data_IF_010596044151
#
_entry.id   IF_010596044151
#
_cell.length_a   1.000
_cell.length_b   1.000
_cell.length_c   1.000
_cell.angle_alpha   90.00
_cell.angle_beta   90.00
_cell.angle_gamma   90.00
#
_symmetry.space_group_name_H-M   'P 1'
#
loop_
_entity.id
_entity.type
_entity.pdbx_description
1 polymer ?
#
# COMPACT_ATOMS: atom_id res chain seq x y z
N UNK A 1 17.57 -6.72 58.17
CA UNK A 1 17.22 -7.59 57.18
C UNK A 1 16.13 -6.67 56.09
N UNK A 2 17.26 -6.19 55.45
CA UNK A 2 16.77 -5.14 53.97
C UNK A 2 16.52 -5.91 52.71
N UNK A 3 14.94 -5.79 51.95
CA UNK A 3 14.89 -6.14 50.86
C UNK A 3 14.83 -4.93 49.48
N UNK A 4 15.86 -5.18 48.67
CA UNK A 4 15.87 -4.28 47.75
C UNK A 4 14.44 -4.68 46.71
N UNK A 5 13.80 -3.28 46.29
CA UNK A 5 12.94 -2.92 45.38
C UNK A 5 14.44 -2.70 43.97
N UNK A 6 13.95 -4.14 43.03
CA UNK A 6 14.85 -3.07 41.53
C UNK A 6 13.77 -2.67 41.05
N UNK A 7 13.86 -1.19 40.63
CA UNK A 7 13.09 -0.61 40.28
C UNK A 7 13.48 -0.71 38.22
N UNK A 8 13.09 -1.22 37.66
CA UNK A 8 13.42 -1.32 36.09
C UNK A 8 13.40 -0.36 35.50
N UNK A 9 14.45 0.72 35.19
CA UNK A 9 14.37 1.49 34.53
C UNK A 9 14.54 1.42 33.29
N UNK A 10 13.25 1.36 32.49
CA UNK A 10 13.18 1.41 30.81
C UNK A 10 13.72 2.93 30.36
N UNK A 11 15.23 2.99 30.10
CA UNK A 11 15.70 3.85 29.47
C UNK A 11 14.89 3.76 27.88
N UNK A 12 13.78 4.98 27.08
CA UNK A 12 13.13 5.79 26.25
C UNK A 12 14.77 6.02 25.12
N UNK A 13 15.35 5.08 24.44
CA UNK A 13 15.92 5.34 23.35
C UNK A 13 15.49 6.47 22.43
N UNK A 14 15.56 7.59 22.57
CA UNK A 14 15.25 8.53 21.52
C UNK A 14 15.96 8.52 20.91
N UNK A 15 16.22 7.79 19.47
CA UNK A 15 16.64 8.32 18.43
C UNK A 15 16.24 9.51 18.07
N UNK A 16 17.72 9.98 17.72
CA UNK A 16 17.36 11.48 17.00
C UNK A 16 17.15 11.62 16.04
N UNK A 17 16.09 12.10 15.41
CA UNK A 17 15.81 12.60 13.85
C UNK A 17 16.66 13.24 13.12
N UNK A 18 17.37 12.33 12.34
CA UNK A 18 18.65 12.63 12.02
C UNK A 18 17.76 13.64 10.62
N UNK A 19 17.52 14.73 10.03
CA UNK A 19 17.07 15.37 9.17
C UNK A 19 17.37 15.09 7.77
N UNK A 20 16.40 13.98 6.84
CA UNK A 20 16.35 13.72 6.23
C UNK A 20 16.79 14.90 4.86
N UNK A 21 17.91 15.27 4.26
CA UNK A 21 17.92 16.03 3.32
C UNK A 21 16.97 15.48 2.10
N UNK A 22 15.42 15.39 1.85
CA UNK A 22 14.61 15.37 0.92
C UNK A 22 16.22 16.25 -0.17
N UNK A 23 17.03 15.14 -1.19
CA UNK A 23 17.26 15.85 -2.34
C UNK A 23 16.09 16.12 -2.48
N UNK A 24 16.10 17.86 -3.05
CA UNK A 24 14.92 18.29 -3.81
C UNK A 24 15.26 18.16 -5.39
N UNK A 25 14.93 17.45 -5.79
CA UNK A 25 15.50 17.34 -7.26
C UNK A 25 15.26 18.34 -8.10
N UNK A 26 16.00 19.25 -8.68
CA UNK A 26 15.32 19.95 -9.86
C UNK A 26 14.21 19.73 -10.57
N UNK A 27 13.29 20.67 -10.89
CA UNK A 27 11.74 19.98 -11.45
C UNK A 27 12.59 19.60 -12.94
N UNK A 28 12.51 18.28 -13.20
CA UNK A 28 13.09 17.49 -14.24
C UNK A 28 12.09 18.16 -15.37
N UNK A 29 12.68 18.33 -16.44
CA UNK A 29 11.68 18.71 -17.84
C UNK A 29 10.43 17.39 -18.05
N UNK A 30 9.61 17.29 -18.15
CA UNK A 30 8.35 16.45 -18.10
C UNK A 30 7.49 16.36 -17.04
N UNK A 31 6.34 16.18 -17.81
CA UNK A 31 4.88 16.31 -16.85
C UNK A 31 4.45 14.67 -16.18
N UNK A 32 5.39 14.42 -15.37
CA UNK A 32 5.60 13.24 -14.64
C UNK A 32 4.58 12.93 -13.24
N UNK A 33 3.73 11.69 -14.01
CA UNK A 33 2.76 11.33 -12.88
C UNK A 33 3.15 10.21 -11.90
N UNK A 34 2.69 9.79 -10.69
CA UNK A 34 2.54 8.41 -10.30
C UNK A 34 1.71 7.75 -10.82
N UNK A 35 1.86 6.21 -11.89
CA UNK A 35 0.89 5.60 -12.16
C UNK A 35 1.04 3.72 -11.37
N UNK A 36 1.99 4.06 -10.31
CA UNK A 36 2.04 2.94 -9.15
C UNK A 36 2.52 2.80 -8.43
N UNK A 37 2.58 2.94 -7.00
CA UNK A 37 2.56 2.74 -6.20
C UNK A 37 2.68 1.66 -4.82
N UNK A 38 3.53 1.47 -4.17
CA UNK A 38 3.33 0.52 -3.09
C UNK A 38 4.20 1.18 -1.64
N UNK A 39 3.36 1.28 -0.08
CA UNK A 39 3.82 1.94 0.81
C UNK A 39 4.80 0.72 1.55
N UNK A 40 6.03 0.93 1.53
CA UNK A 40 6.93 -0.08 2.17
C UNK A 40 7.23 0.04 3.69
N UNK A 41 7.47 -1.42 4.12
CA UNK A 41 7.54 -1.47 5.69
C UNK A 41 9.13 -2.34 5.82
N UNK A 42 9.19 -2.53 6.93
CA UNK A 42 10.08 -3.34 7.04
C UNK A 42 10.19 -5.21 7.28
N UNK A 43 10.69 -6.20 7.39
CA UNK A 43 10.70 -7.13 7.06
C UNK A 43 10.25 -8.35 8.17
N UNK A 44 10.63 -7.29 9.77
CA UNK A 44 10.03 -7.90 11.06
C UNK A 44 8.74 -7.59 11.16
N UNK A 45 8.08 -6.39 10.53
CA UNK A 45 6.88 -6.49 11.26
C UNK A 45 6.03 -7.16 10.42
N UNK A 46 6.09 -8.14 9.16
CA UNK A 46 5.18 -9.10 8.68
C UNK A 46 5.72 -10.58 8.99
N UNK A 47 6.70 -10.59 9.98
CA UNK A 47 6.71 -12.19 10.89
C UNK A 47 5.76 -11.73 12.09
N UNK A 48 5.69 -10.46 12.82
CA UNK A 48 5.00 -10.35 13.50
C UNK A 48 3.34 -10.38 13.74
N UNK A 49 2.81 -9.51 11.98
CA UNK A 49 1.90 -9.84 11.70
C UNK A 49 1.40 -11.21 11.78
N UNK A 50 1.92 -12.16 11.10
CA UNK A 50 1.76 -13.42 10.71
C UNK A 50 1.70 -14.14 12.13
N UNK A 51 2.63 -14.02 13.31
CA UNK A 51 2.62 -14.17 14.58
C UNK A 51 1.15 -14.38 15.47
N UNK A 52 0.72 -12.71 15.39
CA UNK A 52 0.18 -12.20 15.66
C UNK A 52 -1.46 -13.21 15.46
N UNK A 53 -1.23 -12.92 13.82
CA UNK A 53 -3.06 -13.59 13.61
C UNK A 53 -2.94 -15.21 13.76
N UNK A 54 -1.67 -15.95 13.95
CA UNK A 54 -1.85 -17.53 13.87
C UNK A 54 -1.85 -17.90 15.73
N UNK A 55 -1.49 -16.77 16.70
CA UNK A 55 -1.55 -16.84 18.28
C UNK A 55 -2.70 -17.48 18.75
N UNK A 56 -3.80 -16.73 18.30
CA UNK A 56 -5.23 -16.41 18.91
C UNK A 56 -6.23 -17.58 18.20
N UNK A 57 -5.65 -18.96 17.56
CA UNK A 57 -5.92 -19.79 17.58
C UNK A 57 -5.56 -21.39 17.60
N UNK A 58 -6.41 -20.92 18.92
CA UNK A 58 -6.16 -22.74 19.44
C UNK A 58 -7.02 -23.60 18.26
N UNK A 59 -7.29 -23.50 17.84
CA UNK A 59 -8.75 -24.42 17.42
C UNK A 59 -8.14 -24.60 15.42
N UNK A 60 -7.30 -23.82 14.72
CA UNK A 60 -7.20 -24.37 13.45
C UNK A 60 -5.81 -25.05 13.08
N UNK A 61 -6.37 -26.56 13.31
CA UNK A 61 -5.34 -27.72 13.64
C UNK A 61 -4.84 -28.01 12.27
N UNK A 62 -4.81 -27.26 11.17
CA UNK A 62 -4.69 -27.39 9.86
C UNK A 62 -4.18 -26.53 9.29
N UNK A 63 -3.26 -25.16 9.33
CA UNK A 63 -2.41 -24.19 9.00
C UNK A 63 -1.05 -24.66 8.64
N UNK A 64 -0.71 -25.66 7.85
CA UNK A 64 0.46 -26.06 7.80
C UNK A 64 1.51 -25.58 7.10
N UNK A 65 1.15 -24.52 6.25
CA UNK A 65 2.26 -23.43 4.70
C UNK A 65 2.29 -22.37 5.31
N UNK A 66 1.75 -21.46 6.40
CA UNK A 66 2.40 -20.16 6.15
C UNK A 66 3.73 -19.80 5.86
N UNK A 67 4.06 -19.83 4.89
CA UNK A 67 5.26 -18.75 4.79
C UNK A 67 5.55 -17.68 4.47
N UNK A 68 6.39 -16.91 5.74
CA UNK A 68 6.27 -15.85 5.29
C UNK A 68 7.10 -15.14 4.07
N UNK A 69 6.81 -13.87 3.98
CA UNK A 69 7.22 -13.55 2.14
C UNK A 69 8.71 -13.49 2.54
N UNK A 70 9.77 -13.76 1.48
CA UNK A 70 11.21 -13.38 2.25
C UNK A 70 11.36 -12.09 2.90
N UNK A 71 12.51 -11.88 3.60
CA UNK A 71 12.72 -11.18 4.37
C UNK A 71 13.94 -10.68 3.64
N UNK A 72 14.84 -11.88 3.33
CA UNK A 72 16.16 -11.33 2.10
C UNK A 72 15.90 -12.07 0.96
N UNK A 73 16.97 -11.72 -0.01
CA UNK A 73 17.40 -12.62 -0.73
C UNK A 73 18.92 -12.34 -1.36
N UNK A 74 18.92 -13.43 -2.20
CA UNK A 74 21.04 -13.46 -2.23
C UNK A 74 20.97 -13.99 -3.61
N UNK A 75 21.52 -13.59 -4.61
CA UNK A 75 21.87 -14.41 -5.49
C UNK A 75 21.03 -14.88 -5.99
N UNK A 76 20.06 -14.01 -6.82
CA UNK A 76 18.78 -14.39 -7.07
C UNK A 76 17.96 -12.93 -8.03
N UNK A 77 17.49 -13.15 -9.16
CA UNK A 77 16.52 -11.59 -9.71
C UNK A 77 15.18 -12.09 -8.88
N UNK A 78 14.86 -10.97 -8.75
CA UNK A 78 13.24 -11.09 -8.19
C UNK A 78 12.59 -10.41 -9.63
N UNK A 79 11.50 -10.73 -9.67
CA UNK A 79 10.84 -9.59 -10.42
C UNK A 79 9.28 -9.81 -10.43
N UNK A 80 8.64 -8.54 -10.55
CA UNK A 80 7.60 -8.27 -10.03
C UNK A 80 6.43 -7.32 -11.00
N UNK A 81 5.23 -7.66 -10.97
CA UNK A 81 4.09 -7.21 -12.10
C UNK A 81 3.40 -6.20 -11.15
N UNK A 82 3.76 -4.76 -11.98
CA UNK A 82 3.22 -3.71 -11.44
C UNK A 82 2.21 -3.42 -12.36
N UNK A 83 0.91 -3.26 -11.77
CA UNK A 83 -0.50 -3.06 -12.60
C UNK A 83 -0.28 -1.44 -12.68
N UNK A 84 0.08 -0.66 -13.70
CA UNK A 84 0.04 0.63 -14.10
C UNK A 84 -1.62 1.80 -13.75
N UNK A 85 -1.51 2.40 -13.57
CA UNK A 85 -3.04 3.26 -13.75
C UNK A 85 -2.77 4.10 -14.97
N UNK A 86 -1.86 4.43 -15.34
CA UNK A 86 -1.66 5.68 -16.10
C UNK A 86 -0.77 5.44 -17.13
N UNK A 87 -0.54 5.78 -18.33
CA UNK A 87 0.18 5.95 -19.29
C UNK A 87 1.05 6.59 -20.16
N UNK A 88 2.37 6.50 -20.48
CA UNK A 88 3.09 7.57 -20.82
C UNK A 88 4.54 7.49 -21.94
N UNK A 89 5.02 8.73 -22.03
CA UNK A 89 6.26 8.05 -23.65
C UNK A 89 7.08 7.81 -22.74
N UNK A 90 7.69 7.69 -21.16
CA UNK A 90 8.70 6.88 -20.46
C UNK A 90 8.24 6.45 -19.30
N UNK A 91 8.86 6.00 -18.58
CA UNK A 91 8.68 5.27 -17.24
C UNK A 91 9.96 5.86 -16.22
N UNK A 92 9.83 6.02 -15.11
CA UNK A 92 10.73 6.02 -13.83
C UNK A 92 10.68 5.27 -12.66
N UNK A 93 11.34 4.18 -12.03
CA UNK A 93 11.08 3.17 -10.63
C UNK A 93 11.90 4.20 -9.34
N UNK A 94 11.00 4.54 -8.50
CA UNK A 94 12.02 5.00 -7.13
C UNK A 94 11.96 3.58 -6.64
N UNK A 95 13.42 3.13 -6.36
CA UNK A 95 13.43 2.41 -5.00
C UNK A 95 13.98 2.68 -4.12
N UNK A 96 13.67 1.78 -2.90
CA UNK A 96 13.64 2.20 -1.51
C UNK A 96 14.72 1.16 -0.51
N UNK A 97 15.51 1.73 0.26
CA UNK A 97 16.18 0.63 0.97
C UNK A 97 16.32 0.86 2.41
N UNK A 98 14.44 1.83 2.90
CA UNK A 98 14.26 2.68 3.96
C UNK A 98 14.60 2.03 5.13
N UNK A 99 14.12 0.72 4.95
CA UNK A 99 13.81 -0.60 6.02
C UNK A 99 15.43 -1.61 5.97
N UNK A 100 16.28 -1.25 5.14
CA UNK A 100 17.13 -2.07 4.94
C UNK A 100 17.85 -2.18 6.09
N UNK A 101 18.91 -3.11 6.90
CA UNK A 101 19.66 -3.11 7.36
C UNK A 101 21.26 -2.52 7.68
N UNK A 102 21.71 -2.50 6.08
CA UNK A 102 22.72 -2.28 5.63
C UNK A 102 22.55 -1.97 4.27
N UNK A 103 23.57 -1.47 3.70
CA UNK A 103 23.53 -0.96 1.99
C UNK A 103 22.85 -2.00 1.21
N UNK A 104 22.18 -1.26 -0.24
CA UNK A 104 21.89 -2.43 -0.61
C UNK A 104 22.18 -2.02 -2.30
N UNK A 105 22.92 -3.15 -3.01
CA UNK A 105 23.61 -2.81 -4.59
C UNK A 105 22.52 -3.56 -5.24
N UNK A 106 21.83 -2.82 -6.36
CA UNK A 106 21.80 -3.63 -7.39
C UNK A 106 22.07 -3.78 -8.32
N UNK A 107 22.89 -4.71 -9.14
CA UNK A 107 23.80 -4.47 -9.98
C UNK A 107 22.66 -4.19 -11.77
N UNK A 108 21.89 -4.81 -11.49
CA UNK A 108 20.91 -4.81 -13.03
C UNK A 108 19.77 -5.11 -12.78
N UNK A 109 19.03 -4.01 -13.45
CA UNK A 109 17.18 -3.36 -13.25
C UNK A 109 17.45 -3.65 -14.70
N UNK A 110 16.06 -4.06 -14.92
CA UNK A 110 15.44 -4.25 -16.37
C UNK A 110 13.79 -3.69 -16.02
N UNK A 111 13.22 -3.33 -16.93
CA UNK A 111 11.42 -3.36 -16.94
C UNK A 111 11.18 -3.14 -18.25
N UNK A 112 9.78 -3.81 -18.88
CA UNK A 112 9.21 -3.85 -19.54
C UNK A 112 8.05 -4.23 -20.02
N UNK A 113 7.08 -4.66 -20.64
CA UNK A 113 5.40 -4.92 -20.55
C UNK A 113 5.36 -6.39 -20.72
N UNK A 114 4.54 -6.85 -19.79
CA UNK A 114 3.86 -8.71 -19.21
C UNK A 114 3.43 -8.71 -20.61
N UNK A 115 3.73 -10.12 -21.21
CA UNK A 115 3.12 -11.04 -22.34
C UNK A 115 1.99 -11.62 -21.98
N UNK A 116 1.28 -10.79 -22.02
CA UNK A 116 -0.06 -11.79 -21.88
C UNK A 116 -1.10 -11.41 -20.25
N UNK A 117 -1.54 -11.69 -19.41
CA UNK A 117 -2.47 -11.45 -18.72
C UNK A 117 -1.12 -12.21 -17.31
N UNK A 118 -0.59 -13.57 -17.75
CA UNK A 118 -0.05 -14.25 -16.64
C UNK A 118 1.01 -14.78 -16.57
N UNK A 119 2.28 -15.31 -15.84
CA UNK A 119 3.56 -15.60 -15.68
C UNK A 119 4.42 -14.40 -15.57
N UNK A 120 5.50 -14.78 -15.91
CA UNK A 120 6.49 -14.07 -15.92
C UNK A 120 7.18 -13.20 -17.04
N UNK A 121 6.34 -13.49 -17.68
CA UNK A 121 7.13 -13.64 -19.57
C UNK A 121 6.98 -12.20 -19.77
N UNK A 122 8.24 -11.22 -20.66
CA UNK A 122 8.14 -9.84 -20.96
C UNK A 122 7.87 -9.86 -22.63
N UNK A 123 6.86 -8.80 -22.75
CA UNK A 123 6.62 -9.04 -24.11
C UNK A 123 8.01 -8.61 -25.27
N UNK A 124 8.51 -9.49 -26.08
CA UNK A 124 9.48 -9.02 -27.00
C UNK A 124 9.37 -7.49 -27.51
N UNK A 125 10.99 -7.61 -27.53
CA UNK A 125 11.03 -5.87 -27.57
C UNK A 125 10.66 -4.95 -26.75
N UNK A 126 10.02 -4.71 -26.01
CA UNK A 126 9.56 -3.99 -24.69
C UNK A 126 10.75 -3.95 -23.74
N UNK A 127 11.56 -5.08 -23.44
CA UNK A 127 12.17 -5.00 -22.14
C UNK A 127 13.60 -3.93 -22.16
N UNK A 128 13.48 -2.89 -21.17
CA UNK A 128 14.88 -2.12 -21.44
C UNK A 128 15.53 -2.15 -19.99
N UNK A 129 16.65 -1.45 -19.91
CA UNK A 129 17.61 -1.60 -18.90
C UNK A 129 16.98 -0.19 -18.49
N UNK A 130 17.14 -0.29 -16.70
CA UNK A 130 17.37 0.92 -15.71
C UNK A 130 18.07 1.36 -15.91
N UNK A 131 18.40 2.93 -15.60
CA UNK A 131 20.18 3.31 -15.36
C UNK A 131 19.74 4.04 -13.80
N UNK A 132 21.11 4.81 -13.42
CA UNK A 132 20.81 6.01 -12.31
C UNK A 132 22.01 7.00 -12.43
N UNK A 133 22.05 8.00 -13.32
CA UNK A 133 23.04 8.65 -13.71
C UNK A 133 23.96 7.94 -14.39
N UNK A 134 22.94 7.26 -15.46
CA UNK A 134 23.78 6.89 -16.82
C UNK A 134 24.38 4.99 -16.07
N UNK A 135 24.59 4.58 -14.82
CA UNK A 135 25.17 3.63 -14.72
C UNK A 135 24.10 2.65 -14.51
N UNK A 136 24.59 1.38 -14.88
CA UNK A 136 23.42 0.21 -14.78
C UNK A 136 23.12 -0.20 -13.51
N UNK A 137 24.11 0.28 -12.32
CA UNK A 137 24.36 -0.48 -11.15
C UNK A 137 23.99 0.72 -10.22
N UNK A 138 22.95 0.42 -9.03
CA UNK A 138 22.93 1.48 -7.80
C UNK A 138 23.30 1.29 -6.95
N UNK A 139 23.79 1.43 -5.87
CA UNK A 139 24.07 1.08 -4.27
C UNK A 139 23.16 1.93 -3.60
N UNK A 140 21.90 1.84 -2.56
CA UNK A 140 21.40 2.86 -2.52
C UNK A 140 21.46 2.55 -0.56
N UNK A 141 22.06 4.05 -0.20
CA UNK A 141 22.50 3.40 1.40
C UNK A 141 20.81 3.23 2.19
N UNK A 142 21.14 2.36 3.25
CA UNK A 142 20.51 1.89 4.50
C UNK A 142 19.56 3.41 4.73
N UNK A 143 18.46 3.16 5.02
CA UNK A 143 17.28 4.29 5.15
C UNK A 143 16.94 5.52 4.00
N UNK A 144 17.42 4.74 2.49
CA UNK A 144 17.58 5.51 1.36
C UNK A 144 16.82 5.17 0.59
N UNK A 145 16.41 6.26 -0.55
CA UNK A 145 15.99 6.21 -1.63
C UNK A 145 16.34 6.16 -2.88
N UNK A 146 15.90 5.82 -3.74
CA UNK A 146 16.80 6.24 -5.07
C UNK A 146 15.58 6.69 -6.66
N UNK A 147 15.49 7.32 -6.92
CA UNK A 147 14.87 7.59 -8.45
C UNK A 147 15.86 7.44 -9.64
N UNK A 148 15.06 6.04 -10.57
CA UNK A 148 16.16 6.30 -11.87
C UNK A 148 16.28 7.37 -12.83
N UNK A 149 16.87 7.12 -13.40
CA UNK A 149 16.88 8.06 -14.88
C UNK A 149 15.66 7.63 -16.20
N UNK A 150 14.96 8.24 -16.57
CA UNK A 150 14.14 8.13 -17.66
C UNK A 150 14.21 6.89 -18.52
N UNK A 151 13.41 5.68 -18.95
CA UNK A 151 14.01 4.86 -19.36
C UNK A 151 12.36 4.90 -20.75
N UNK A 152 13.27 5.37 -21.89
CA UNK A 152 12.06 5.02 -23.21
C UNK A 152 11.43 4.23 -23.40
N UNK A 153 10.29 3.24 -22.80
CA UNK A 153 9.06 3.04 -22.55
C UNK A 153 8.01 3.14 -22.83
N UNK A 154 7.38 3.20 -24.14
CA UNK A 154 5.94 3.85 -23.82
C UNK A 154 4.81 2.74 -23.26
N UNK A 155 4.28 3.25 -22.46
CA UNK A 155 2.85 2.66 -21.96
C UNK A 155 1.87 3.05 -21.77
N UNK A 156 0.46 1.86 -21.62
CA UNK A 156 -0.66 2.27 -21.70
C UNK A 156 -1.07 2.69 -20.31
N UNK A 157 -1.92 3.26 -19.95
CA UNK A 157 -2.99 2.46 -18.82
C UNK A 157 -3.46 1.34 -19.10
N UNK A 158 -3.45 0.71 -17.67
CA UNK A 158 -3.91 -0.72 -16.99
C UNK A 158 -2.85 -1.73 -17.90
N UNK A 159 -1.27 -1.39 -18.62
CA UNK A 159 -0.31 -2.67 -18.80
C UNK A 159 -0.09 -2.27 -16.98
N UNK A 160 0.89 -3.97 -17.29
CA UNK A 160 1.32 -4.25 -16.47
C UNK A 160 3.02 -4.32 -16.60
N UNK A 161 3.75 -3.30 -16.11
CA UNK A 161 4.90 -3.18 -16.24
C UNK A 161 5.61 -4.02 -15.49
N UNK A 162 6.33 -5.41 -15.95
CA UNK A 162 7.87 -6.01 -15.12
C UNK A 162 8.92 -5.01 -15.12
N UNK A 163 9.09 -5.48 -13.84
CA UNK A 163 10.02 -4.80 -13.29
C UNK A 163 10.86 -6.08 -12.77
N UNK A 164 12.63 -6.49 -13.00
CA UNK A 164 13.23 -7.47 -12.74
C UNK A 164 14.57 -6.49 -12.35
N UNK A 165 14.86 -7.05 -10.97
CA UNK A 165 15.86 -6.50 -10.14
C UNK A 165 16.68 -7.57 -9.88
N UNK A 166 18.06 -7.87 -10.07
CA UNK A 166 19.56 -9.04 -9.73
C UNK A 166 20.18 -8.11 -8.10
N UNK A 167 19.43 -9.28 -7.13
CA UNK A 167 19.76 -9.12 -5.65
C UNK A 167 20.99 -9.57 -5.25
N UNK A 168 22.00 -9.35 -5.36
CA UNK A 168 23.75 -10.14 -5.26
C UNK A 168 23.10 -10.31 -3.81
N UNK A 169 24.58 -11.72 -3.63
CA UNK A 169 24.44 -11.72 -2.46
C UNK A 169 24.93 -10.63 -1.31
N UNK A 170 24.10 -10.53 0.11
CA UNK A 170 25.14 -9.36 1.06
C UNK A 170 24.12 -8.16 1.23
N UNK A 171 22.86 -8.35 0.44
CA UNK A 171 22.05 -6.86 0.74
C UNK A 171 21.12 -6.90 1.86
N UNK A 172 20.87 -7.98 2.53
CA UNK A 172 21.09 -7.54 4.04
C UNK A 172 19.22 -7.63 4.12
N UNK A 173 18.50 -7.57 4.54
CA UNK A 173 17.12 -7.42 4.86
C UNK A 173 16.56 -6.00 3.98
N UNK A 174 15.45 -7.26 3.29
CA UNK A 174 14.67 -6.36 2.18
C UNK A 174 13.54 -5.28 2.96
N UNK A 175 13.47 -4.59 1.83
CA UNK A 175 12.18 -3.62 2.30
C UNK A 175 11.37 -3.60 1.29
N UNK A 176 10.16 -3.97 1.48
CA UNK A 176 9.02 -4.98 1.35
C UNK A 176 7.49 -4.15 1.66
N UNK A 177 6.68 -4.28 0.42
CA UNK A 177 5.48 -3.91 1.08
C UNK A 177 4.58 -5.16 1.24
N UNK A 178 3.95 -5.62 1.81
CA UNK A 178 3.73 -7.15 2.36
C UNK A 178 1.91 -7.55 1.98
N UNK A 179 1.48 -6.86 0.87
CA UNK A 179 0.00 -7.04 0.68
C UNK A 179 -0.30 -6.76 -0.63
N UNK A 180 0.09 -7.00 -1.50
CA UNK A 180 0.55 -6.50 -2.95
C UNK A 180 -0.75 -6.78 -3.83
N UNK A 181 -1.64 -8.01 -3.37
CA UNK A 181 -2.31 -8.81 -4.44
C UNK A 181 -1.94 -9.38 -5.42
N UNK A 182 -0.35 -9.43 -5.72
CA UNK A 182 -0.32 -9.80 -6.83
C UNK A 182 1.06 -10.90 -6.95
N UNK A 183 1.04 -11.65 -7.96
CA UNK A 183 2.35 -12.36 -8.32
C UNK A 183 3.82 -12.00 -8.18
N UNK A 184 4.59 -12.32 -7.49
CA UNK A 184 6.17 -12.17 -7.81
C UNK A 184 6.67 -13.41 -8.12
N UNK A 185 7.89 -13.24 -8.88
CA UNK A 185 8.49 -14.17 -9.47
C UNK A 185 10.35 -14.04 -8.81
N UNK A 186 10.96 -14.97 -8.73
CA UNK A 186 12.34 -15.14 -8.81
C UNK A 186 12.83 -16.64 -9.57
N UNK A 187 14.10 -15.78 -10.19
CA UNK A 187 15.29 -16.68 -10.80
C UNK A 187 16.96 -16.93 -10.37
N UNK A 188 17.31 -17.81 -9.91
CA UNK A 188 18.55 -17.38 -9.90
C UNK A 188 19.66 -16.68 -10.39
N UNK A 189 20.73 -16.37 -9.65
CA UNK A 189 21.53 -15.52 -10.49
C UNK A 189 20.36 -14.18 -10.93
N UNK A 190 21.83 -13.76 -12.25
CA UNK A 190 21.03 -12.60 -12.61
C UNK A 190 20.61 -13.04 -14.10
N UNK A 191 19.05 -12.89 -13.91
CA UNK A 191 18.06 -13.31 -15.02
C UNK A 191 17.37 -12.08 -15.78
N UNK A 192 18.32 -10.63 -15.17
CA UNK A 192 17.31 -9.64 -15.55
C UNK A 192 16.83 -9.51 -17.25
N UNK A 193 18.01 -10.09 -17.91
CA UNK A 193 17.60 -10.01 -19.31
C UNK A 193 16.78 -11.09 -20.06
N UNK A 194 16.25 -12.05 -18.92
CA UNK A 194 15.68 -12.92 -19.55
C UNK A 194 14.14 -12.58 -20.06
N UNK A 195 13.55 -12.85 -21.40
CA UNK A 195 12.47 -12.06 -21.41
C UNK A 195 10.93 -13.05 -21.23
N UNK A 196 11.54 -14.77 -21.25
CA UNK A 196 10.16 -15.85 -21.13
C UNK A 196 10.42 -16.18 -19.52
N UNK A 197 9.13 -16.94 -19.49
CA UNK A 197 8.90 -17.49 -18.38
C UNK A 197 9.85 -18.44 -17.63
N UNK A 198 10.72 -19.21 -18.76
CA UNK A 198 11.52 -20.32 -17.96
C UNK A 198 12.77 -19.98 -17.08
N UNK A 199 12.57 -20.55 -16.11
CA UNK A 199 13.42 -20.20 -15.12
C UNK A 199 13.31 -18.98 -13.79
N UNK A 200 11.78 -18.92 -13.80
CA UNK A 200 11.34 -18.21 -12.68
C UNK A 200 10.38 -18.31 -11.86
N UNK A 201 10.30 -19.15 -10.95
CA UNK A 201 9.16 -19.99 -9.78
C UNK A 201 8.75 -18.42 -9.20
N UNK A 202 7.54 -18.58 -9.00
CA UNK A 202 6.26 -17.91 -8.33
C UNK A 202 6.66 -18.35 -6.79
N UNK A 203 6.54 -17.10 -6.07
CA UNK A 203 6.95 -16.85 -4.81
C UNK A 203 5.40 -16.48 -4.08
N UNK A 204 4.72 -15.40 -4.26
CA UNK A 204 3.59 -15.12 -3.78
C UNK A 204 1.86 -16.17 -4.88
N UNK A 205 1.82 -16.57 -4.10
CA UNK A 205 0.13 -17.37 -4.85
C UNK A 205 -0.78 -17.23 -4.12
N UNK A 206 -1.70 -16.26 -4.78
CA UNK A 206 -3.25 -15.80 -4.37
C UNK A 206 -4.11 -17.01 -4.34
N UNK A 207 -5.14 -17.58 -3.43
CA UNK A 207 -5.64 -18.63 -3.18
C UNK A 207 -6.93 -18.30 -2.56
N UNK A 208 -8.13 -18.02 -3.03
CA UNK A 208 -9.50 -17.79 -2.20
C UNK A 208 -9.60 -19.22 -1.05
N UNK A 209 -9.82 -18.92 -0.35
CA UNK A 209 -10.23 -20.40 0.64
C UNK A 209 -8.88 -20.69 1.70
N UNK A 210 -9.57 -20.67 2.88
CA UNK A 210 -8.29 -20.92 4.47
C UNK A 210 -7.47 -22.28 4.59
N UNK A 211 -6.88 -22.63 3.58
CA UNK A 211 -6.11 -23.80 3.25
C UNK A 211 -4.92 -23.75 2.47
N UNK A 212 -3.78 -22.51 2.65
CA UNK A 212 -2.23 -22.08 2.17
C UNK A 212 -1.98 -22.00 1.57
N UNK A 213 -1.61 -20.53 0.80
CA UNK A 213 0.00 -20.31 0.06
C UNK A 213 -0.29 -19.03 0.51
N UNK A 214 1.00 -18.38 0.34
CA UNK A 214 1.76 -16.95 0.44
C UNK A 214 2.03 -15.89 0.08
N UNK A 215 2.30 -14.87 1.20
CA UNK A 215 1.70 -14.00 0.98
C UNK A 215 2.26 -13.00 -0.54
N UNK A 216 1.30 -12.01 -1.33
CA UNK A 216 1.29 -11.49 -2.13
C UNK A 216 2.70 -10.56 -1.76
N UNK A 217 3.61 -9.88 -2.24
CA UNK A 217 4.46 -9.02 -1.82
C UNK A 217 4.73 -8.32 -2.85
N UNK A 218 5.19 -6.45 -2.38
CA UNK A 218 6.58 -6.09 -3.37
C UNK A 218 7.67 -5.81 -2.82
N UNK A 219 9.20 -5.72 -3.19
CA UNK A 219 10.01 -5.46 -2.44
C UNK A 219 10.86 -4.64 -3.21
N UNK A 220 11.32 -3.20 -2.59
CA UNK A 220 12.41 -2.13 -2.92
C UNK A 220 11.52 -1.44 -4.08
N UNK A 221 10.88 -1.40 -4.57
CA UNK A 221 10.31 -0.56 -5.56
C UNK A 221 8.53 -0.13 -4.43
N UNK A 222 8.91 1.31 -5.34
CA UNK A 222 7.59 2.02 -4.29
C UNK A 222 6.60 3.15 -5.30
N UNK A 223 7.29 3.53 -6.28
CA UNK A 223 6.57 3.87 -7.69
C UNK A 223 6.97 4.53 -8.58
N UNK A 224 6.10 4.11 -9.17
CA UNK A 224 6.71 3.82 -10.56
C UNK A 224 5.72 5.43 -11.18
N UNK A 225 6.67 6.16 -11.66
CA UNK A 225 6.25 7.48 -12.46
C UNK A 225 6.28 7.19 -13.98
N UNK A 226 4.84 7.78 -14.68
CA UNK A 226 5.41 8.06 -16.01
C UNK A 226 5.18 9.15 -16.56
N UNK A 227 5.94 9.27 -17.99
CA UNK A 227 6.34 10.53 -18.44
C UNK A 227 4.55 10.60 -18.81
N UNK A 228 3.56 11.91 -18.73
CA UNK A 228 2.52 12.25 -18.80
C UNK A 228 2.42 13.29 -19.95
N UNK A 229 0.59 13.88 -20.20
CA UNK A 229 1.04 14.97 -20.57
C UNK A 229 0.65 16.14 -20.15
N UNK A 230 0.64 17.43 -20.57
CA UNK A 230 0.28 18.85 -19.85
C UNK A 230 -1.03 18.32 -18.86
N UNK A 231 -0.82 18.11 -17.70
CA UNK A 231 -2.60 18.30 -17.08
C UNK A 231 -3.20 17.21 -16.58
N UNK A 232 -2.41 15.96 -16.77
CA UNK A 232 -2.15 15.14 -16.07
C UNK A 232 -1.69 15.04 -14.54
N UNK A 233 -2.43 14.61 -13.45
CA UNK A 233 -2.90 14.44 -12.35
C UNK A 233 -2.48 13.02 -11.54
N UNK A 234 -1.52 12.95 -10.13
CA UNK A 234 -1.73 11.90 -9.87
C UNK A 234 -3.04 12.22 -8.62
N UNK A 235 -3.84 11.08 -8.44
CA UNK A 235 -4.58 10.86 -7.03
C UNK A 235 -4.15 10.03 -5.82
N UNK A 236 -3.62 10.52 -5.07
CA UNK A 236 -3.26 9.22 -3.82
C UNK A 236 -4.32 8.84 -3.61
N UNK A 237 -4.93 7.40 -3.00
CA UNK A 237 -5.57 6.25 -2.37
C UNK A 237 -5.05 6.12 -1.23
N UNK A 238 -4.79 6.58 0.37
CA UNK A 238 -4.06 6.31 1.40
C UNK A 238 -4.83 5.53 2.16
N UNK A 239 -4.02 4.54 3.38
CA UNK A 239 -4.87 3.92 4.01
C UNK A 239 -4.26 2.73 4.76
N UNK A 240 -5.28 1.56 4.90
CA UNK A 240 -4.85 0.37 5.25
C UNK A 240 -5.30 -0.73 4.84
N UNK A 241 -5.38 -1.76 5.38
CA UNK A 241 -5.83 -3.16 4.34
C UNK A 241 -6.58 -3.07 3.95
N UNK A 242 -7.81 -2.40 3.92
CA UNK A 242 -9.20 -1.90 2.87
C UNK A 242 -8.72 -0.64 1.85
N UNK A 243 -7.77 0.01 1.53
CA UNK A 243 -7.21 0.07 0.72
C UNK A 243 -6.24 -0.24 -0.06
N UNK A 244 -5.65 -1.02 0.34
CA UNK A 244 -4.35 -1.99 0.46
C UNK A 244 -5.11 -2.76 -0.29
N UNK A 245 -6.39 -3.58 -0.50
CA UNK A 245 -7.51 -4.45 -1.66
C UNK A 245 -7.19 -5.38 -0.59
N UNK A 246 -7.09 -6.01 0.56
CA UNK A 246 -6.40 -7.25 1.21
C UNK A 246 -8.15 -8.39 0.97
N UNK A 247 -7.84 -9.31 1.00
CA UNK A 247 -8.76 -10.50 0.37
C UNK A 247 -9.63 -10.13 -1.06
N UNK A 248 -9.00 -9.25 -1.75
CA UNK A 248 -9.36 -9.36 -3.24
C UNK A 248 -8.65 -10.29 -3.53
N UNK A 249 -9.52 -10.54 -5.43
CA UNK A 249 -8.96 -11.75 -6.27
C UNK A 249 -7.35 -11.42 -6.32
N UNK A 250 -6.89 -12.27 -6.35
CA UNK A 250 -5.35 -11.66 -6.40
C UNK A 250 -4.52 -12.33 -7.91
N UNK A 251 -4.28 -11.44 -8.49
CA UNK A 251 -3.75 -10.84 -10.17
C UNK A 251 -5.25 -10.32 -10.77
N UNK A 252 -6.03 -9.96 -10.34
CA UNK A 252 -7.24 -9.45 -11.05
C UNK A 252 -7.43 -7.94 -10.99
N UNK A 253 -6.32 -7.04 -9.99
CA UNK A 253 -6.86 -5.61 -10.07
C UNK A 253 -7.85 -5.46 -9.49
N UNK A 254 -8.20 -5.89 -8.83
CA UNK A 254 -9.60 -5.87 -7.72
C UNK A 254 -9.81 -5.17 -6.92
N UNK A 255 -8.87 -4.08 -6.44
CA UNK A 255 -9.10 -3.09 -5.32
C UNK A 255 -9.48 -2.07 -5.52
N UNK A 256 -10.31 -1.49 -4.71
CA UNK A 256 -10.41 -0.16 -4.81
C UNK A 256 -10.34 0.64 -5.47
N UNK A 257 -8.83 1.12 -5.26
CA UNK A 257 -8.22 2.45 -6.41
C UNK A 257 -8.37 1.81 -7.86
N UNK A 258 -7.84 0.21 -7.98
CA UNK A 258 -8.22 -0.25 -9.34
C UNK A 258 -9.54 0.42 -10.21
N UNK A 259 -10.12 -0.44 -9.24
CA UNK A 259 -11.53 -0.72 -9.44
C UNK A 259 -11.94 1.39 -10.13
N UNK A 260 -11.50 2.52 -9.37
CA UNK A 260 -11.48 3.98 -9.74
C UNK A 260 -10.89 4.13 -10.65
N UNK A 261 -9.81 3.86 -10.45
CA UNK A 261 -8.62 4.24 -12.09
C UNK A 261 -9.19 3.95 -13.40
N UNK A 262 -9.84 2.41 -13.48
CA UNK A 262 -10.55 1.97 -13.99
C UNK A 262 -11.94 2.93 -14.77
N UNK A 263 -13.14 3.73 -13.36
CA UNK A 263 -13.97 4.63 -13.95
C UNK A 263 -13.19 5.97 -14.05
N UNK A 264 -12.16 6.27 -13.90
CA UNK A 264 -11.87 7.80 -14.50
C UNK A 264 -11.26 7.89 -16.13
N UNK A 265 -10.65 6.70 -16.40
CA UNK A 265 -10.32 6.25 -17.38
C UNK A 265 -11.34 6.56 -18.56
N UNK A 266 -12.43 5.83 -17.95
CA UNK A 266 -13.42 5.63 -18.99
C UNK A 266 -14.13 7.02 -19.02
N UNK A 267 -13.86 7.78 -18.64
CA UNK A 267 -14.96 9.49 -18.39
C UNK A 267 -13.49 10.21 -18.95
N UNK A 268 -13.88 10.64 -19.87
CA UNK A 268 -13.07 11.90 -20.93
C UNK A 268 -12.89 12.95 -19.66
N UNK A 269 -13.72 13.65 -19.33
CA UNK A 269 -13.80 14.90 -17.83
C UNK A 269 -12.33 14.17 -16.59
N UNK A 270 -12.10 12.78 -16.79
CA UNK A 270 -10.97 12.61 -15.85
C UNK A 270 -10.08 11.79 -16.20
N UNK A 271 -10.06 11.46 -17.60
CA UNK A 271 -8.82 10.38 -18.04
C UNK A 271 -8.16 10.60 -17.94
N UNK A 272 -7.27 11.73 -17.26
CA UNK A 272 -6.64 12.47 -17.00
C UNK A 272 -5.15 12.35 -15.49
N UNK A 273 -6.66 11.83 -14.90
CA UNK A 273 -6.00 10.87 -13.35
C UNK A 273 -5.47 10.33 -13.44
N UNK A 274 -4.39 9.55 -12.46
CA UNK A 274 -3.76 8.68 -12.32
C UNK A 274 -4.25 8.43 -10.76
N UNK A 275 -4.74 7.12 -10.36
CA UNK A 275 -4.66 6.30 -9.15
C UNK A 275 -3.46 5.82 -8.62
N UNK A 276 -2.99 6.04 -7.36
CA UNK A 276 -1.85 5.42 -6.86
C UNK A 276 -2.41 4.72 -5.45
N UNK A 277 -2.08 3.62 -5.18
CA UNK A 277 -2.57 3.25 -4.26
C UNK A 277 -0.99 3.05 -2.64
N UNK A 278 -1.17 3.72 -1.75
CA UNK A 278 -0.20 4.45 -0.36
C UNK A 278 -1.10 3.45 0.55
N UNK A 279 -0.86 2.11 0.58
CA UNK A 279 -1.63 1.73 1.67
C UNK A 279 -0.72 0.82 2.89
N UNK A 280 -1.32 0.18 3.86
CA UNK A 280 -0.52 -0.67 4.97
C UNK A 280 -1.35 -1.41 5.24
N UNK A 281 -1.37 -2.92 5.00
CA UNK A 281 -2.11 -3.88 5.44
C UNK A 281 -1.83 -3.66 7.04
N UNK A 282 -3.04 -3.28 8.32
CA UNK A 282 -2.61 -3.35 9.27
C UNK A 282 -2.14 -2.15 9.99
N UNK A 283 -2.00 -0.87 8.89
CA UNK A 283 -1.53 0.05 9.32
C UNK A 283 -2.35 1.12 10.10
N UNK A 284 -1.53 2.10 11.08
CA UNK A 284 -2.58 2.81 12.10
C UNK A 284 -2.31 4.38 11.46
N UNK A 285 -3.12 5.17 11.90
CA UNK A 285 -2.68 6.76 11.98
C UNK A 285 -2.07 7.19 12.82
N UNK A 286 -2.23 6.82 13.48
CA UNK A 286 -1.82 7.99 15.13
C UNK A 286 -0.09 7.09 15.62
N UNK A 287 -0.02 5.99 15.27
CA UNK A 287 1.50 5.41 15.85
C UNK A 287 1.99 4.26 14.62
N UNK A 288 3.12 3.90 14.89
CA UNK A 288 3.37 2.61 13.78
C UNK A 288 3.57 1.32 14.58
N UNK A 289 3.50 0.25 13.55
CA UNK A 289 3.06 -1.03 13.64
C UNK A 289 3.69 -2.00 12.92
N UNK A 290 2.94 -2.36 11.99
CA UNK A 290 3.25 -2.87 10.65
C UNK A 290 3.84 -2.46 10.21
N UNK A 291 3.56 -0.86 10.26
CA UNK A 291 4.95 0.04 9.15
C UNK A 291 4.36 1.24 10.14
N UNK A 292 5.27 1.98 9.71
CA UNK A 292 5.18 3.40 9.81
C UNK A 292 4.26 4.21 10.11
N UNK A 293 3.27 4.97 10.95
CA UNK A 293 2.19 5.32 11.36
C UNK A 293 1.54 6.27 10.03
N UNK A 294 0.43 6.42 9.75
CA UNK A 294 -0.14 7.62 8.88
C UNK A 294 0.29 8.81 8.40
N UNK A 295 0.74 9.89 9.77
CA UNK A 295 0.61 10.71 10.73
C UNK A 295 2.34 10.96 10.18
N UNK A 296 3.35 9.92 10.32
CA UNK A 296 4.78 10.30 10.11
C UNK A 296 4.90 9.57 7.93
N UNK A 297 3.88 9.08 7.72
CA UNK A 297 4.22 9.00 5.83
C UNK A 297 3.65 10.00 4.78
N UNK A 298 3.10 11.20 5.23
CA UNK A 298 2.40 11.93 4.75
C UNK A 298 3.19 12.82 3.64
N UNK A 299 4.35 13.56 4.12
CA UNK A 299 5.45 13.94 3.12
C UNK A 299 5.68 13.18 2.03
N UNK A 300 6.07 11.52 2.92
CA UNK A 300 7.13 10.96 1.48
C UNK A 300 5.88 9.75 0.50
N UNK A 301 4.61 9.93 1.21
CA UNK A 301 3.33 8.96 0.22
C UNK A 301 2.57 9.78 -0.25
N UNK A 302 2.00 11.15 -0.14
CA UNK A 302 1.37 11.99 -0.34
C UNK A 302 2.18 13.25 -0.77
N UNK A 303 2.62 13.82 -0.68
CA UNK A 303 3.16 15.18 -0.98
C UNK A 303 4.33 15.17 -1.53
N UNK A 304 5.37 14.15 -1.45
CA UNK A 304 6.05 14.10 -2.94
C UNK A 304 5.71 13.88 -4.13
N UNK A 305 4.38 13.09 -4.36
CA UNK A 305 3.80 12.85 -5.36
C UNK A 305 3.91 13.91 -6.47
N UNK A 306 4.16 13.95 -7.74
CA UNK A 306 4.78 14.39 -9.04
C UNK A 306 2.82 14.80 -9.38
N UNK A 307 3.22 15.94 -9.45
CA UNK A 307 1.50 16.20 -10.34
C UNK A 307 -0.02 16.00 -9.44
N UNK A 308 0.74 16.01 -7.89
CA UNK A 308 -0.54 15.37 -6.93
C UNK A 308 -1.62 16.57 -7.15
N UNK A 309 -2.79 16.08 -7.17
CA UNK A 309 -4.42 16.65 -7.57
C UNK A 309 -4.94 16.29 -6.52
N UNK A 310 -5.11 15.14 -5.88
CA UNK A 310 -6.18 15.04 -4.83
C UNK A 310 -5.56 13.56 -3.94
N UNK A 311 -6.53 13.45 -3.05
CA UNK A 311 -6.11 12.53 -2.11
C UNK A 311 -7.54 12.16 -1.74
N UNK A 312 -7.78 10.54 -1.47
CA UNK A 312 -8.98 9.64 -1.35
C UNK A 312 -7.92 9.14 0.66
N UNK A 313 -8.70 9.45 1.48
CA UNK A 313 -7.99 8.99 2.89
C UNK A 313 -9.18 8.35 3.34
N UNK A 314 -8.68 6.84 3.84
CA UNK A 314 -9.19 5.79 4.72
C UNK A 314 -8.24 4.82 5.18
N UNK A 315 -8.50 5.16 6.72
CA UNK A 315 -7.69 4.86 7.42
C UNK A 315 -8.25 4.93 9.11
N UNK A 316 -7.83 3.76 10.15
CA UNK A 316 -8.08 4.41 11.43
C UNK A 316 -8.36 3.11 11.85
N UNK A 317 -9.47 2.09 11.33
CA UNK A 317 -10.22 1.06 11.99
C UNK A 317 -8.54 0.06 12.73
N UNK A 318 -7.66 -0.05 12.26
CA UNK A 318 -6.41 -1.01 13.39
C UNK A 318 -6.12 0.18 14.34
N UNK A 319 -6.30 1.45 14.71
CA UNK A 319 -5.93 2.37 15.71
C UNK A 319 -7.23 1.62 16.47
N UNK A 320 -8.04 1.52 16.39
CA UNK A 320 -9.09 0.72 17.59
C UNK A 320 -9.37 -0.66 17.33
N UNK A 321 -8.63 -1.59 16.28
CA UNK A 321 -8.98 -2.61 16.43
C UNK A 321 -7.69 -2.96 16.40
N UNK A 322 -6.54 -3.19 15.88
CA UNK A 322 -4.67 -3.85 15.93
C UNK A 322 -4.36 -3.01 17.59
N UNK A 323 -4.53 -1.83 17.89
CA UNK A 323 -3.99 -1.17 19.20
C UNK A 323 -4.23 -1.49 20.31
N UNK A 324 -5.70 -2.48 20.37
CA UNK A 324 -6.00 -2.71 21.07
C UNK A 324 -5.42 -4.13 22.09
N UNK A 325 -5.22 -5.01 20.91
CA UNK A 325 -4.53 -6.04 20.84
C UNK A 325 -2.78 -6.16 21.85
N UNK A 326 -2.71 -4.92 22.05
CA UNK A 326 -1.70 -4.43 22.35
C UNK A 326 -1.75 -3.47 23.53
N UNK A 327 -2.86 -3.23 23.92
CA UNK A 327 -3.44 -2.72 25.00
C UNK A 327 -2.93 -1.25 25.12
N UNK A 328 -3.31 -0.63 23.69
CA UNK A 328 -3.16 0.75 23.21
C UNK A 328 -3.97 1.05 22.59
N UNK A 329 -5.87 0.60 22.37
CA UNK A 329 -6.41 1.08 21.88
C UNK A 329 -6.58 3.30 22.12
N UNK A 330 -6.49 3.12 20.55
CA UNK A 330 -6.92 4.83 19.99
C UNK A 330 -8.39 5.23 20.71
N UNK A 331 -9.06 6.37 21.10
CA UNK A 331 -10.51 6.73 20.80
C UNK A 331 -10.49 7.51 19.44
N UNK A 332 -12.01 7.51 19.70
CA UNK A 332 -12.89 8.74 18.70
C UNK A 332 -11.58 10.13 18.59
N UNK A 333 -11.49 10.45 19.29
CA UNK A 333 -10.86 12.27 19.51
C UNK A 333 -9.35 11.78 19.36
N UNK A 334 -8.67 10.90 19.43
CA UNK A 334 -7.69 10.78 19.16
C UNK A 334 -7.48 10.58 17.63
N UNK A 335 -7.66 9.74 16.95
CA UNK A 335 -8.27 10.15 15.26
C UNK A 335 -8.69 11.06 14.39
N UNK A 336 -9.67 11.37 15.43
CA UNK A 336 -10.08 13.05 15.05
C UNK A 336 -9.16 14.06 15.20
N UNK A 337 -7.81 13.87 16.43
CA UNK A 337 -7.10 14.88 16.31
C UNK A 337 -6.03 14.69 14.98
N UNK A 338 -6.05 13.18 15.08
CA UNK A 338 -4.78 12.99 14.02
C UNK A 338 -4.92 13.07 12.48
N UNK A 339 -6.33 12.99 11.65
CA UNK A 339 -7.30 13.63 10.77
C UNK A 339 -7.59 15.02 10.81
N UNK A 340 -7.57 15.52 11.52
CA UNK A 340 -7.70 17.08 11.49
C UNK A 340 -6.02 18.00 11.11
N UNK A 341 -4.93 16.84 11.37
CA UNK A 341 -3.70 17.29 11.43
C UNK A 341 -3.52 16.62 9.85
N UNK A 342 -3.65 15.38 9.26
CA UNK A 342 -3.27 15.34 8.22
C UNK A 342 -4.35 16.00 7.17
N UNK A 343 -5.41 16.19 6.97
CA UNK A 343 -6.07 17.65 6.57
C UNK A 343 -4.90 18.59 6.08
N UNK A 344 -5.20 19.83 7.13
CA UNK A 344 -4.28 20.54 7.86
C UNK A 344 -2.74 20.70 6.78
N UNK A 345 -2.10 19.40 6.60
CA UNK A 345 -1.25 19.06 5.69
C UNK A 345 -1.35 19.25 4.74
N UNK A 346 -2.50 18.38 4.04
CA UNK A 346 -2.85 18.31 2.66
C UNK A 346 -3.42 19.72 2.24
N UNK A 347 -4.17 20.52 2.77
CA UNK A 347 -4.75 21.77 2.27
C UNK A 347 -3.48 22.65 2.08
N UNK A 348 -2.73 22.70 3.26
CA UNK A 348 -1.69 23.54 3.34
C UNK A 348 -0.43 23.11 1.75
N UNK A 349 -0.58 21.80 0.88
CA UNK A 349 0.18 21.90 0.15
C UNK A 349 -0.81 22.55 -0.98
N UNK A 350 -2.44 23.14 -0.86
CA UNK A 350 -3.18 23.53 -2.05
C UNK A 350 -3.74 22.55 -2.59
N UNK A 351 -4.26 21.24 -1.70
CA UNK A 351 -4.41 19.82 -2.66
C UNK A 351 -5.77 19.56 -1.72
N UNK A 352 -7.03 19.28 -2.64
CA UNK A 352 -7.91 18.41 -1.71
C UNK A 352 -7.97 16.62 -1.50
N UNK A 353 -8.54 17.24 -0.26
CA UNK A 353 -8.56 15.41 0.79
C UNK A 353 -9.95 15.11 0.88
N UNK A 354 -10.54 13.77 0.22
CA UNK A 354 -11.44 13.71 0.98
C UNK A 354 -11.41 12.25 1.82
N UNK A 355 -12.31 12.19 2.77
CA UNK A 355 -12.41 11.33 3.82
C UNK A 355 -13.50 9.97 3.77
N UNK A 356 -12.56 8.82 3.50
CA UNK A 356 -13.73 7.50 3.69
C UNK A 356 -14.46 7.27 5.26
N UNK A 357 -15.49 7.20 5.71
CA UNK A 357 -16.11 6.49 6.84
C UNK A 357 -15.44 5.14 6.84
N UNK A 358 -14.87 4.71 8.37
CA UNK A 358 -14.68 3.33 8.20
C UNK A 358 -15.07 2.61 8.05
N UNK A 359 -15.10 1.53 7.75
CA UNK A 359 -16.13 0.30 7.29
C UNK A 359 -16.59 -0.64 8.52
N UNK A 360 -17.71 -0.97 8.17
CA UNK A 360 -18.21 -2.32 9.36
C UNK A 360 -17.01 -3.12 9.97
N UNK A 361 -17.52 -3.58 11.21
CA UNK A 361 -15.90 -4.57 11.56
C UNK A 361 -16.64 -5.48 12.95
N UNK A 362 -18.45 -5.87 12.63
CA UNK A 362 -18.78 -6.54 13.82
C UNK A 362 -18.42 -7.97 13.38
N UNK A 363 -18.52 -8.67 14.36
CA UNK A 363 -18.65 -10.14 14.40
C UNK A 363 -17.33 -10.72 13.75
N UNK A 364 -16.44 -10.14 13.86
CA UNK A 364 -14.89 -10.33 13.22
C UNK A 364 -14.46 -11.72 13.66
N UNK A 365 -15.50 -12.01 14.83
CA UNK A 365 -14.73 -13.33 15.80
C UNK A 365 -15.14 -15.08 15.29
N UNK A 366 -15.52 -14.59 13.72
CA UNK A 366 -14.56 -16.22 13.68
C UNK A 366 -14.81 -16.29 12.04
N UNK A 367 -14.36 -17.21 11.35
CA UNK A 367 -12.82 -18.21 11.68
C UNK A 367 -11.37 -17.27 12.46
N UNK A 368 -11.56 -15.89 12.06
CA UNK A 368 -10.32 -14.84 12.58
C UNK A 368 -9.78 -14.64 13.55
N UNK A 369 -8.31 -14.30 13.98
CA UNK A 369 -8.05 -13.84 15.10
C UNK A 369 -8.39 -12.59 15.48
N UNK A 370 -9.17 -11.69 14.39
CA UNK A 370 -9.55 -10.05 14.73
C UNK A 370 -10.71 -10.09 15.67
N UNK A 371 -11.27 -10.79 16.77
CA UNK A 371 -12.14 -10.46 17.91
C UNK A 371 -12.52 -9.66 18.02
N UNK A 372 -11.36 -8.60 18.30
CA UNK A 372 -11.13 -6.98 19.13
C UNK A 372 -11.56 -6.23 18.40
N UNK A 373 -11.74 -5.96 17.01
CA UNK A 373 -12.75 -5.34 16.13
C UNK A 373 -14.40 -4.85 16.73
N UNK A 374 -15.10 -6.74 17.11
CA UNK A 374 -16.42 -6.68 18.14
C UNK A 374 -15.78 -6.07 19.02
N UNK A 375 -15.12 -5.74 19.74
CA UNK A 375 -15.35 -5.54 21.48
C UNK A 375 -16.40 -4.30 21.20
N UNK A 376 -16.98 -4.75 21.79
CA UNK A 376 -18.53 -2.98 21.94
C UNK A 376 -18.01 -1.42 22.56
N UNK A 377 -16.81 -1.41 23.19
CA UNK A 377 -15.89 -0.20 23.10
C UNK A 377 -15.32 -0.29 21.38
N UNK A 378 -14.85 -0.83 21.11
CA UNK A 378 -14.24 -0.73 20.17
C UNK A 378 -15.12 -0.69 18.60
N UNK A 379 -16.37 -0.80 18.92
CA UNK A 379 -17.61 -0.66 17.92
C UNK A 379 -18.35 0.75 17.89
N UNK A 380 -17.82 1.14 19.52
CA UNK A 380 -18.60 1.87 19.87
C UNK A 380 -17.81 3.18 19.35
N UNK A 381 -16.51 2.84 19.81
CA UNK A 381 -15.33 4.24 19.09
C UNK A 381 -15.28 4.48 17.57
N UNK A 382 -15.69 3.12 17.02
CA UNK A 382 -15.72 3.41 15.39
C UNK A 382 -17.02 4.18 14.95
N UNK A 383 -17.72 4.03 15.71
CA UNK A 383 -19.54 4.30 15.43
C UNK A 383 -19.26 6.24 16.13
N UNK A 384 -18.80 6.60 17.13
CA UNK A 384 -18.56 7.93 16.97
C UNK A 384 -17.20 8.53 15.61
N UNK A 385 -16.20 7.79 15.82
CA UNK A 385 -15.47 8.26 14.85
C UNK A 385 -16.62 8.23 13.62
N UNK A 386 -17.21 7.94 13.16
CA UNK A 386 -18.15 7.91 11.42
C UNK A 386 -19.15 8.93 12.21
N UNK A 387 -19.77 8.85 13.38
CA UNK A 387 -20.86 10.22 13.22
C UNK A 387 -19.97 11.49 13.10
N UNK A 388 -18.89 11.59 13.77
CA UNK A 388 -18.28 12.70 13.50
C UNK A 388 -18.02 13.29 12.25
N UNK A 389 -17.38 12.26 11.77
CA UNK A 389 -17.00 12.25 10.11
C UNK A 389 -18.54 12.59 8.87
N UNK A 390 -19.72 12.23 9.47
CA UNK A 390 -21.01 12.63 8.91
C UNK A 390 -21.25 13.85 9.40
N UNK A 391 -21.08 14.00 10.66
CA UNK A 391 -21.62 15.60 11.22
C UNK A 391 -21.21 16.90 10.94
N UNK A 392 -20.03 16.64 11.22
CA UNK A 392 -18.68 17.60 11.60
C UNK A 392 -17.16 17.38 10.07
N UNK A 393 -17.35 16.53 9.42
CA UNK A 393 -16.50 15.77 8.81
C UNK A 393 -16.07 16.83 7.41
N UNK A 394 -17.17 17.21 6.88
CA UNK A 394 -16.86 18.50 5.92
C UNK A 394 -15.93 20.22 6.49
N UNK A 395 -15.99 19.71 8.01
CA UNK A 395 -15.77 21.40 8.29
C UNK A 395 -13.99 21.00 8.27
N UNK A 396 -13.87 20.11 7.93
CA UNK A 396 -11.87 19.28 8.07
C UNK A 396 -11.56 19.02 6.48
N UNK A 397 -12.40 18.21 5.93
CA UNK A 397 -12.62 17.56 4.54
C UNK A 397 -13.06 18.34 3.43
N UNK A 398 -12.92 18.28 2.22
CA UNK A 398 -13.33 18.57 0.96
C UNK A 398 -14.65 18.22 0.90
N UNK A 399 -14.59 16.84 1.10
CA UNK A 399 -15.99 15.63 1.04
C UNK A 399 -15.75 14.25 2.20
N UNK A 400 -17.06 13.84 2.43
CA UNK A 400 -17.12 12.62 3.11
C UNK A 400 -17.51 11.55 1.82
N UNK A 401 -16.86 10.23 2.08
CA UNK A 401 -17.17 9.54 1.29
C UNK A 401 -18.10 8.10 1.96
N UNK A 402 -19.15 7.72 2.21
CA UNK A 402 -20.24 7.05 3.40
C UNK A 402 -19.75 5.71 2.87
N UNK A 403 -18.27 5.12 2.82
CA UNK A 403 -18.31 3.95 2.48
C UNK A 403 -19.02 2.75 3.69
N UNK A 404 -19.39 2.86 4.76
CA UNK A 404 -20.21 2.41 5.59
C UNK A 404 -21.22 2.15 5.26
N UNK A 405 -21.81 3.48 4.98
CA UNK A 405 -23.04 2.87 4.31
C UNK A 405 -23.16 2.49 3.24
N UNK A 406 -22.50 2.38 2.29
CA UNK A 406 -22.19 1.31 1.10
C UNK A 406 -22.36 -0.08 1.15
N UNK A 407 -21.16 -0.11 2.08
CA UNK A 407 -21.49 -2.05 2.22
C UNK A 407 -21.49 -3.00 3.65
N UNK A 408 -22.36 -1.53 4.56
CA UNK A 408 -22.86 -2.91 5.64
C UNK A 408 -24.27 -3.45 5.14
N UNK A 409 -24.32 -4.20 6.21
CA UNK A 409 -25.79 -5.02 5.99
C UNK A 409 -27.07 -3.89 6.60
N UNK A 410 -27.83 -4.00 6.14
CA UNK A 410 -29.05 -3.48 6.44
C UNK A 410 -29.92 -3.77 7.38
N UNK A 411 -29.57 -4.74 7.98
CA UNK A 411 -30.24 -5.72 9.30
C UNK A 411 -29.18 -5.82 10.33
N UNK A 412 -28.17 -5.43 10.17
CA UNK A 412 -26.95 -5.85 11.31
C UNK A 412 -25.56 -4.66 10.75
N UNK A 413 -26.31 -3.26 10.87
CA UNK A 413 -25.30 -2.31 10.46
C UNK A 413 -23.96 -2.39 10.55
N UNK A 414 -23.71 -2.99 12.11
CA UNK A 414 -22.12 -3.33 12.69
C UNK A 414 -21.02 -4.34 11.33
N UNK A 415 -21.98 -5.19 10.69
CA UNK A 415 -21.64 -6.30 9.73
C UNK A 415 -21.15 -5.56 8.18
N UNK A 416 -20.46 -6.31 7.99
CA UNK A 416 -20.44 -5.81 6.07
C UNK A 416 -21.11 -7.48 5.69
N UNK A 417 -22.48 -6.89 4.68
CA UNK A 417 -23.13 -7.31 4.31
C UNK A 417 -22.36 -8.12 3.69
N UNK A 418 -23.05 -9.70 3.55
CA UNK A 418 -22.68 -10.91 2.84
C UNK A 418 -22.33 -10.48 1.39
N UNK A 419 -23.02 -10.23 0.44
CA UNK A 419 -22.21 -9.94 -0.53
C UNK A 419 -21.25 -9.25 -1.27
N UNK A 420 -20.75 -8.58 -0.12
CA UNK A 420 -19.53 -7.60 -0.13
C UNK A 420 -18.29 -8.52 0.93
N UNK A 421 -18.58 -9.18 2.13
CA UNK A 421 -18.05 -9.54 2.88
C UNK A 421 -17.11 -10.79 2.09
N UNK A 422 -15.78 -10.53 2.54
CA UNK A 422 -14.12 -11.47 2.36
C UNK A 422 -14.76 -13.04 3.43
N UNK A 423 -15.74 -12.77 3.95
CA UNK A 423 -15.82 -13.75 5.21
C UNK A 423 -15.08 -13.79 6.38
N UNK A 424 -14.21 -12.53 6.49
CA UNK A 424 -13.78 -12.37 7.77
C UNK A 424 -14.50 -11.10 9.08
N UNK A 425 -15.74 -10.46 8.55
CA UNK A 425 -16.57 -9.29 8.32
C UNK A 425 -15.75 -7.63 8.86
N UNK A 426 -14.55 -8.06 7.86
CA UNK A 426 -13.51 -7.07 8.62
C UNK A 426 -13.13 -6.36 6.92
N UNK A 427 -12.95 -6.73 5.56
CA UNK A 427 -12.02 -6.75 4.37
C UNK A 427 -13.44 -7.32 3.29
N UNK A 428 -13.65 -6.18 2.68
CA UNK A 428 -14.13 -6.16 1.41
C UNK A 428 -13.73 -7.73 0.64
N UNK A 429 -14.69 -8.18 -0.14
CA UNK A 429 -14.17 -8.84 -1.57
C UNK A 429 -14.25 -8.06 -2.69
N UNK A 430 -14.26 -8.23 -3.66
CA UNK A 430 -14.41 -7.88 -5.20
C UNK A 430 -15.79 -7.12 -5.23
N UNK A 431 -16.57 -7.48 -4.82
CA UNK A 431 -17.68 -6.56 -4.91
C UNK A 431 -18.06 -5.59 -4.08
N UNK A 432 -17.44 -5.67 -3.06
CA UNK A 432 -17.43 -4.71 -1.90
C UNK A 432 -16.31 -3.65 -2.21
N UNK A 433 -15.56 -3.91 -2.69
CA UNK A 433 -14.45 -2.96 -3.66
C UNK A 433 -14.93 -2.14 -4.31
N UNK A 434 -15.47 -2.76 -5.57
CA UNK A 434 -16.57 -2.30 -6.72
C UNK A 434 -17.75 -1.45 -6.13
N UNK A 435 -18.19 -1.95 -5.30
CA UNK A 435 -19.08 -0.73 -4.45
C UNK A 435 -18.53 0.42 -3.23
N UNK A 436 -17.18 0.65 -3.41
CA UNK A 436 -16.67 1.43 -2.95
C UNK A 436 -16.11 2.40 -3.60
N UNK A 437 -15.76 1.77 -4.48
CA UNK A 437 -15.30 2.55 -5.93
C UNK A 437 -16.29 3.45 -6.84
N UNK A 438 -17.59 2.63 -6.69
CA UNK A 438 -18.61 3.19 -7.54
C UNK A 438 -18.81 4.24 -6.55
N UNK A 439 -19.14 4.17 -5.14
CA UNK A 439 -19.67 5.04 -4.50
C UNK A 439 -19.13 6.51 -4.68
N UNK A 440 -17.94 6.68 -4.93
CA UNK A 440 -17.00 8.17 -4.44
C UNK A 440 -17.95 9.29 -5.77
N UNK A 441 -18.07 10.00 -5.11
CA UNK A 441 -19.18 10.98 -5.91
C UNK A 441 -18.44 11.80 -6.80
N UNK A 442 -18.92 11.38 -7.94
CA UNK A 442 -18.58 12.61 -9.66
C UNK A 442 -17.85 13.40 -9.00
N UNK A 443 -18.46 14.90 -8.92
CA UNK A 443 -18.07 15.94 -8.15
C UNK A 443 -16.77 16.12 -7.46
N UNK A 444 -16.55 15.12 -6.21
CA UNK A 444 -15.01 15.09 -6.23
C UNK A 444 -13.97 14.73 -6.91
N UNK A 445 -14.16 13.33 -7.65
CA UNK A 445 -13.47 13.49 -9.05
C UNK A 445 -12.84 14.69 -10.32
N UNK A 446 -14.42 15.59 -9.98
CA UNK A 446 -14.52 16.55 -11.13
C UNK A 446 -13.72 17.63 -10.40
N UNK A 447 -13.82 18.04 -9.38
CA UNK A 447 -12.97 18.94 -8.80
C UNK A 447 -11.06 18.88 -8.72
N UNK A 448 -10.69 17.17 -8.48
CA UNK A 448 -9.53 16.88 -8.89
C UNK A 448 -9.38 17.26 -9.86
N UNK A 449 -9.81 16.93 -10.88
CA UNK A 449 -9.48 17.44 -12.85
C UNK A 449 -9.44 18.63 -12.87
N UNK A 450 -10.65 19.39 -12.23
CA UNK A 450 -10.75 20.87 -12.59
C UNK A 450 -9.14 21.79 -12.41
N UNK A 451 -8.49 21.27 -11.29
CA UNK A 451 -7.14 22.19 -10.72
C UNK A 451 -6.41 22.40 -11.78
#
# INVERSE_FOLDING_TARGET
>A
MGGAAVALTIASLTVPAVGREASAEPKGEGDWVSAWSAAPQGPSTLGDFGAELLSGSQQVTAVQDVVPPPTTFSDETIRQVLYLHHGGSAVRVQLSNEFGDRDATFPAITVGIRDGDAGAAVEPGTQRDVTFGGEPSVTIPQGGTVLSDPVDLATEAFDHLVLSMFVPAGNGAATVHGSHMQTFFTAPGDATAAEGDGGFAERGVVLNNYTSTLTTASYYATVVQVEGQPGDRTLVAFGDSITDGFLSTGNTDSRYPDVLARRLKADPDTAHLSVIGQAISGGRVTGDGIGPSGLSRIDEQILAQPNLGGVIFLQGINDLGTAALQGLPATADDLIAAYREIADRVHAAGVPIYIGTLTPAGNVLRPTPYGVYSIPSQVAERNATNEWLRTEGREVFDGVIDFDAVIRDPLVPDWIALQYDALDNLHPNDNGYRAMAESIPQEFLDEIAAR
#
